data_IF_820167647348
#
_entry.id   IF_820167647348
#
_cell.length_a   1.000
_cell.length_b   1.000
_cell.length_c   1.000
_cell.angle_alpha   90.00
_cell.angle_beta   90.00
_cell.angle_gamma   90.00
#
_symmetry.space_group_name_H-M   'P 1'
#
loop_
_entity.id
_entity.type
_entity.pdbx_description
1 polymer ?
#
# COMPACT_ATOMS: atom_id res chain seq x y z
N UNK A 1 4.00 -3.79 44.52
CA UNK A 1 4.35 -4.27 42.93
C UNK A 1 3.35 -3.51 41.60
N UNK A 2 3.91 -2.02 41.16
CA UNK A 2 3.42 -1.57 40.38
C UNK A 2 3.28 -1.82 39.09
N UNK A 3 2.46 -2.47 38.22
CA UNK A 3 2.43 -3.13 36.95
C UNK A 3 2.21 -1.60 36.35
N UNK A 4 3.56 -1.42 35.66
CA UNK A 4 3.66 -0.60 34.35
C UNK A 4 2.85 -1.17 33.29
N UNK A 5 1.98 -1.03 32.86
CA UNK A 5 1.33 -0.96 32.09
C UNK A 5 1.90 -0.31 30.43
N UNK A 6 2.40 -0.98 29.75
CA UNK A 6 3.18 -1.29 28.70
C UNK A 6 2.04 -0.28 27.67
N UNK A 7 2.97 0.99 26.84
CA UNK A 7 1.88 1.94 26.53
C UNK A 7 1.54 1.22 25.16
N UNK A 8 0.12 0.78 25.14
CA UNK A 8 -0.39 0.04 24.13
C UNK A 8 0.13 0.51 22.50
N UNK A 9 1.09 0.12 21.83
CA UNK A 9 1.85 -0.50 20.87
C UNK A 9 0.83 0.53 19.94
N UNK A 10 0.99 1.79 19.42
CA UNK A 10 0.18 2.45 18.57
C UNK A 10 1.03 2.57 17.20
N UNK A 11 0.32 2.73 16.58
CA UNK A 11 0.81 3.41 15.29
C UNK A 11 1.62 5.03 15.24
N UNK A 12 2.57 5.28 15.09
CA UNK A 12 3.06 6.61 15.43
C UNK A 12 2.99 7.60 13.75
N UNK A 13 1.55 8.09 13.76
CA UNK A 13 1.44 9.10 12.29
C UNK A 13 2.22 10.12 12.16
N UNK A 14 2.97 10.82 12.80
CA UNK A 14 4.21 11.78 12.53
C UNK A 14 5.63 11.48 12.42
N UNK A 15 5.77 9.78 12.72
CA UNK A 15 7.18 9.26 12.47
C UNK A 15 6.85 8.67 10.77
N UNK A 16 5.89 8.39 10.53
CA UNK A 16 5.20 7.85 9.13
C UNK A 16 5.84 9.16 8.05
N UNK A 17 5.13 9.98 8.21
CA UNK A 17 5.37 11.60 7.65
C UNK A 17 6.63 12.34 7.54
N UNK A 18 7.19 12.37 8.79
CA UNK A 18 8.48 12.54 9.04
C UNK A 18 9.71 11.65 8.62
N UNK A 19 9.26 10.41 8.38
CA UNK A 19 10.12 9.49 7.87
C UNK A 19 11.35 9.84 6.70
N UNK A 20 10.78 10.33 5.97
CA UNK A 20 11.33 10.53 4.62
C UNK A 20 12.42 11.46 4.75
N UNK A 21 12.62 12.34 5.57
CA UNK A 21 13.12 13.51 5.74
C UNK A 21 14.35 13.05 6.84
N UNK A 22 13.81 12.02 7.66
CA UNK A 22 15.09 11.41 8.31
C UNK A 22 16.52 11.17 7.88
N UNK A 23 16.37 10.51 6.92
CA UNK A 23 17.21 10.41 5.85
C UNK A 23 18.83 11.51 5.28
N UNK A 24 19.50 10.90 5.47
CA UNK A 24 20.57 11.99 5.50
C UNK A 24 20.60 12.90 3.87
N UNK A 25 20.12 11.62 2.88
CA UNK A 25 20.31 11.81 1.76
C UNK A 25 19.08 11.61 1.11
N UNK A 26 17.91 11.84 2.22
CA UNK A 26 16.82 11.64 1.16
C UNK A 26 15.68 12.62 0.06
N UNK A 27 16.44 13.51 -0.29
CA UNK A 27 16.25 14.02 -1.86
C UNK A 27 16.76 13.02 -2.76
N UNK A 28 18.07 13.05 -2.54
CA UNK A 28 18.99 12.19 -3.82
C UNK A 28 17.69 10.53 -4.26
N UNK A 29 17.40 9.87 -2.51
CA UNK A 29 16.42 8.80 -2.77
C UNK A 29 15.49 8.87 -3.28
N UNK A 30 14.55 10.46 -2.72
CA UNK A 30 13.38 10.76 -3.32
C UNK A 30 13.20 11.17 -5.82
N UNK A 31 14.53 11.74 -5.43
CA UNK A 31 15.00 11.80 -7.30
C UNK A 31 14.68 10.90 -7.87
N UNK A 32 15.75 9.76 -7.64
CA UNK A 32 15.56 8.52 -8.22
C UNK A 32 14.28 7.42 -8.12
N UNK A 33 13.75 8.18 -7.29
CA UNK A 33 12.32 7.11 -7.35
C UNK A 33 11.40 8.29 -8.20
N UNK A 34 11.47 9.64 -8.71
CA UNK A 34 11.17 10.49 -9.43
C UNK A 34 11.60 9.90 -11.02
N UNK A 35 12.68 9.51 -11.12
CA UNK A 35 13.60 9.01 -12.38
C UNK A 35 12.85 8.24 -13.04
N UNK A 36 12.73 7.15 -12.02
CA UNK A 36 11.85 5.65 -12.66
C UNK A 36 10.19 6.15 -12.90
N UNK A 37 9.71 6.86 -11.95
CA UNK A 37 8.20 7.19 -12.71
C UNK A 37 8.86 7.91 -13.87
N UNK A 38 8.95 8.99 -14.25
CA UNK A 38 9.79 9.77 -15.42
C UNK A 38 9.71 8.53 -16.96
N UNK A 39 10.63 7.58 -16.52
CA UNK A 39 10.78 6.50 -17.76
C UNK A 39 9.77 5.29 -17.37
N UNK A 40 8.39 5.59 -16.67
CA UNK A 40 7.47 4.80 -16.08
C UNK A 40 7.05 4.41 -17.54
N UNK A 41 6.67 5.66 -18.34
CA UNK A 41 5.93 5.50 -19.68
C UNK A 41 6.54 4.79 -20.81
N UNK A 42 7.86 4.95 -20.78
CA UNK A 42 9.01 3.73 -21.85
C UNK A 42 9.40 2.66 -21.52
N UNK A 43 8.77 1.85 -20.12
CA UNK A 43 9.16 0.39 -19.85
C UNK A 43 8.45 0.24 -18.44
N UNK A 44 8.03 0.04 -18.35
CA UNK A 44 7.34 -1.27 -17.06
C UNK A 44 8.31 -1.59 -16.08
N UNK A 45 9.81 -1.48 -16.55
CA UNK A 45 10.36 -1.72 -15.66
C UNK A 45 10.83 -1.13 -13.59
N UNK A 46 10.93 0.68 -14.38
CA UNK A 46 11.35 1.31 -13.06
C UNK A 46 9.88 0.62 -12.12
N UNK A 47 8.71 1.19 -12.30
CA UNK A 47 7.72 1.32 -12.05
C UNK A 47 7.62 -0.15 -10.84
N UNK A 48 8.18 -1.46 -11.45
CA UNK A 48 8.85 -2.80 -10.62
C UNK A 48 9.81 -2.34 -9.41
N UNK A 49 10.93 -1.73 -10.08
CA UNK A 49 11.94 -1.51 -9.22
C UNK A 49 11.13 -0.41 -7.62
N UNK A 50 10.58 0.37 -8.31
CA UNK A 50 10.07 1.37 -7.36
C UNK A 50 9.38 0.25 -6.54
N UNK A 51 8.08 -0.43 -7.01
CA UNK A 51 7.51 -1.12 -6.02
C UNK A 51 8.42 -2.68 -5.19
N UNK A 52 9.37 -2.81 -5.66
CA UNK A 52 10.33 -3.24 -4.48
C UNK A 52 11.21 -2.60 -3.32
N UNK A 53 11.20 -1.62 -4.03
CA UNK A 53 11.99 -0.36 -3.02
C UNK A 53 11.02 -0.39 -1.98
N UNK A 54 9.40 -0.03 -2.45
CA UNK A 54 8.87 0.12 -0.99
C UNK A 54 8.76 -1.44 -0.11
N UNK A 55 8.63 -2.48 -1.02
CA UNK A 55 8.65 -3.98 0.05
C UNK A 55 9.87 -3.84 0.80
N UNK A 56 11.07 -3.30 0.56
CA UNK A 56 12.34 -2.64 1.45
C UNK A 56 11.76 -1.89 2.20
N UNK A 57 11.49 -0.90 2.32
CA UNK A 57 10.98 0.01 2.58
C UNK A 57 10.25 -0.30 4.14
N UNK A 58 9.30 -1.30 3.60
CA UNK A 58 8.31 -1.58 4.47
C UNK A 58 8.86 -2.67 5.41
N UNK A 59 10.00 -3.33 4.96
CA UNK A 59 10.85 -4.39 5.81
C UNK A 59 11.60 -4.20 6.55
N UNK A 60 12.26 -2.87 6.47
CA UNK A 60 13.05 -2.12 6.94
C UNK A 60 12.91 -1.09 8.01
N UNK A 61 11.26 -0.70 8.30
CA UNK A 61 10.34 -0.50 9.20
C UNK A 61 10.10 -1.57 10.33
N UNK A 62 8.99 -2.40 9.62
CA UNK A 62 9.00 -3.51 9.96
C UNK A 62 10.08 -4.22 11.48
N UNK A 63 11.23 -4.08 10.96
CA UNK A 63 12.62 -4.49 11.15
C UNK A 63 12.97 -3.14 12.90
N UNK A 64 12.52 -2.11 12.89
CA UNK A 64 12.61 -0.69 13.66
C UNK A 64 13.39 -0.15 13.44
N UNK A 65 13.79 -0.30 12.18
CA UNK A 65 14.49 1.05 11.09
C UNK A 65 13.98 2.10 10.87
N UNK A 66 15.10 3.25 10.84
CA UNK A 66 14.22 4.84 10.98
C UNK A 66 15.03 5.58 9.70
N UNK A 67 15.54 5.03 8.65
CA UNK A 67 16.07 4.94 7.40
C UNK A 67 15.70 4.16 6.59
N UNK A 68 15.34 5.20 5.23
CA UNK A 68 15.08 4.86 3.31
C UNK A 68 16.26 3.52 3.55
N UNK A 69 15.76 2.54 2.57
CA UNK A 69 17.00 1.84 2.17
C UNK A 69 17.70 2.42 1.10
N UNK A 70 18.95 1.69 0.76
CA UNK A 70 19.77 2.32 -0.34
C UNK A 70 19.31 1.93 -1.33
N UNK A 71 19.50 2.44 -2.45
CA UNK A 71 19.30 2.27 -4.27
C UNK A 71 20.15 1.37 -4.07
N UNK A 72 20.17 0.09 -3.86
CA UNK A 72 21.71 -0.65 -4.07
C UNK A 72 19.95 -2.36 -4.26
N UNK A 73 21.30 -3.18 -5.12
CA UNK A 73 20.51 -4.45 -5.27
C UNK A 73 19.22 -4.66 -6.14
N UNK A 74 19.26 -3.77 -7.35
CA UNK A 74 18.00 -3.36 -8.21
C UNK A 74 17.32 -4.44 -8.90
N UNK A 75 17.88 -5.75 -9.48
CA UNK A 75 17.63 -6.89 -9.95
C UNK A 75 16.78 -7.64 -8.68
N UNK A 76 17.13 -7.38 -7.17
CA UNK A 76 16.85 -7.95 -6.12
C UNK A 76 14.72 -7.20 -5.86
N UNK A 77 15.16 -5.89 -6.20
CA UNK A 77 14.04 -4.71 -5.93
C UNK A 77 13.11 -5.00 -7.47
N UNK A 78 13.88 -5.61 -8.23
CA UNK A 78 12.81 -5.54 -9.40
C UNK A 78 12.15 -6.96 -9.36
N UNK A 79 12.18 -8.02 -8.84
CA UNK A 79 11.73 -9.55 -8.87
C UNK A 79 10.84 -9.22 -7.89
N UNK A 80 11.29 -8.53 -6.51
CA UNK A 80 10.44 -8.38 -5.25
C UNK A 80 9.06 -7.57 -6.23
N UNK A 81 9.30 -6.34 -6.99
CA UNK A 81 8.47 -5.72 -6.75
C UNK A 81 7.10 -6.13 -7.75
N UNK A 82 7.74 -6.85 -9.01
CA UNK A 82 7.10 -7.71 -10.17
C UNK A 82 5.97 -8.40 -9.46
N UNK A 83 6.67 -9.86 -8.72
CA UNK A 83 6.14 -10.35 -7.64
C UNK A 83 4.69 -9.76 -6.75
N UNK A 84 4.73 -8.55 -5.97
CA UNK A 84 4.06 -7.77 -5.82
C UNK A 84 2.94 -7.43 -6.80
N UNK A 85 3.53 -6.46 -7.25
CA UNK A 85 2.91 -5.90 -8.74
C UNK A 85 1.79 -7.13 -9.47
N UNK A 86 1.98 -8.72 -9.67
CA UNK A 86 1.07 -9.61 -9.81
C UNK A 86 0.30 -10.15 -8.68
N UNK A 87 1.00 -9.91 -7.23
CA UNK A 87 -0.24 -10.27 -6.47
C UNK A 87 -1.42 -9.38 -6.36
N UNK A 88 -0.94 -7.79 -6.20
CA UNK A 88 -2.15 -6.55 -6.66
C UNK A 88 -3.09 -6.83 -7.24
N UNK A 89 -2.63 -7.29 -9.32
CA UNK A 89 -3.01 -7.30 -9.96
C UNK A 89 -4.17 -8.58 -9.97
N UNK A 90 -4.00 -9.65 -9.13
CA UNK A 90 -4.98 -10.87 -9.16
C UNK A 90 -5.90 -10.37 -8.02
N UNK A 91 -5.60 -9.98 -7.12
CA UNK A 91 -6.28 -9.09 -5.89
C UNK A 91 -7.12 -8.01 -6.56
N UNK A 92 -7.06 -7.46 -7.58
CA UNK A 92 -7.38 -6.69 -8.46
C UNK A 92 -8.17 -7.14 -9.64
N UNK A 93 -8.54 -8.12 -9.99
CA UNK A 93 -8.72 -8.45 -11.15
C UNK A 93 -10.81 -8.27 -10.65
N UNK A 94 -11.19 -9.47 -9.33
CA UNK A 94 -12.52 -8.90 -9.22
C UNK A 94 -13.31 -7.91 -9.32
N UNK A 95 -12.31 -6.76 -8.41
CA UNK A 95 -12.85 -5.83 -8.75
C UNK A 95 -12.66 -5.18 -10.03
N UNK A 96 -12.27 -5.19 -10.97
CA UNK A 96 -12.27 -4.64 -12.19
C UNK A 96 -12.97 -5.02 -12.69
N UNK A 97 -13.40 -6.67 -13.02
CA UNK A 97 -14.39 -7.22 -13.26
C UNK A 97 -16.11 -7.23 -12.94
N UNK A 98 -15.81 -6.88 -11.70
CA UNK A 98 -17.65 -6.59 -11.00
C UNK A 98 -17.55 -5.14 -11.38
N UNK A 99 -16.96 -3.91 -11.56
CA UNK A 99 -17.08 -2.78 -11.76
C UNK A 99 -17.76 -2.80 -13.52
N UNK A 100 -17.74 -3.83 -13.98
CA UNK A 100 -17.94 -3.55 -15.56
C UNK A 100 -16.93 -2.76 -16.21
N UNK A 101 -15.69 -2.29 -15.96
CA UNK A 101 -14.45 -1.98 -16.71
C UNK A 101 -14.39 -2.78 -17.66
N UNK A 102 -15.13 -2.97 -18.42
CA UNK A 102 -14.78 -3.16 -19.77
C UNK A 102 -14.93 -1.65 -20.25
N UNK A 103 -13.73 -1.22 -21.25
CA UNK A 103 -12.98 0.14 -21.70
C UNK A 103 -14.61 0.93 -21.26
N UNK A 104 -14.48 2.10 -21.01
CA UNK A 104 -15.34 3.29 -21.37
C UNK A 104 -16.13 3.30 -22.75
N UNK A 105 -17.19 2.66 -22.52
CA UNK A 105 -17.75 2.78 -24.21
C UNK A 105 -18.84 3.98 -24.17
N UNK A 106 -18.68 4.55 -25.26
CA UNK A 106 -19.59 5.45 -25.76
C UNK A 106 -21.06 4.85 -25.68
N UNK A 107 -21.71 5.15 -24.60
CA UNK A 107 -23.26 5.30 -25.27
C UNK A 107 -23.96 6.44 -25.84
N UNK A 108 -24.15 6.88 -27.16
CA UNK A 108 -24.84 7.47 -27.77
C UNK A 108 -26.70 7.12 -27.88
N UNK A 109 -27.36 8.33 -27.13
CA UNK A 109 -28.51 7.88 -27.74
C UNK A 109 -28.98 9.09 -28.06
N UNK A 110 -29.72 9.58 -29.21
CA UNK A 110 -29.52 10.43 -30.08
C UNK A 110 -28.68 11.46 -30.71
N UNK A 111 -28.29 12.39 -30.49
CA UNK A 111 -27.23 13.30 -30.59
C UNK A 111 -25.83 13.39 -29.51
N UNK A 112 -26.69 12.77 -28.13
CA UNK A 112 -25.76 12.88 -27.04
C UNK A 112 -25.13 11.78 -26.69
N UNK A 113 -23.80 12.10 -26.99
CA UNK A 113 -22.86 10.48 -26.21
C UNK A 113 -22.34 11.12 -24.99
N UNK A 114 -22.67 9.91 -24.22
CA UNK A 114 -22.08 10.46 -22.69
C UNK A 114 -21.00 9.12 -22.83
N UNK A 115 -20.15 9.07 -22.41
CA UNK A 115 -19.12 8.17 -21.68
C UNK A 115 -20.26 7.41 -20.15
N UNK A 116 -20.67 6.39 -20.27
CA UNK A 116 -20.87 5.37 -19.61
C UNK A 116 -19.47 4.34 -18.66
N UNK A 117 -19.58 4.50 -17.87
CA UNK A 117 -18.43 3.77 -17.02
C UNK A 117 -19.75 2.32 -16.09
N UNK A 118 -20.00 1.53 -16.93
CA UNK A 118 -20.09 0.28 -15.76
C UNK A 118 -21.79 0.34 -15.34
N UNK A 119 -22.70 -0.53 -15.81
CA UNK A 119 -24.18 -1.14 -15.55
C UNK A 119 -24.12 -1.28 -14.04
N UNK A 120 -24.89 -1.63 -13.33
CA UNK A 120 -25.36 -1.45 -11.89
C UNK A 120 -24.65 -2.66 -11.26
N UNK A 121 -23.86 -3.33 -11.88
CA UNK A 121 -22.82 -3.93 -11.05
C UNK A 121 -21.45 -3.48 -10.75
N UNK A 122 -21.09 -2.11 -10.65
CA UNK A 122 -20.44 -1.11 -10.62
C UNK A 122 -20.36 -0.56 -9.45
N UNK A 123 -21.44 -0.76 -8.41
CA UNK A 123 -21.66 -0.47 -6.90
C UNK A 123 -21.14 -1.65 -6.26
N UNK A 124 -21.02 -2.91 -6.56
CA UNK A 124 -20.31 -4.03 -6.29
C UNK A 124 -18.84 -4.34 -6.38
N UNK A 125 -18.65 -3.54 -7.66
CA UNK A 125 -17.23 -3.63 -7.50
C UNK A 125 -16.50 -2.06 -7.48
N UNK A 126 -17.28 -0.96 -6.60
CA UNK A 126 -16.57 -0.35 -5.60
C UNK A 126 -17.09 -0.73 -4.25
N UNK A 127 -17.47 -1.36 -3.77
CA UNK A 127 -17.79 -2.03 -2.35
C UNK A 127 -16.78 -3.06 -2.29
N UNK A 128 -16.47 -4.19 -3.43
CA UNK A 128 -15.13 -4.73 -3.46
C UNK A 128 -13.72 -3.78 -3.43
N UNK A 129 -13.76 -2.66 -4.04
CA UNK A 129 -12.68 -2.49 -3.74
C UNK A 129 -12.30 -1.91 -2.28
N UNK A 130 -13.12 -0.99 -1.92
CA UNK A 130 -13.44 -0.36 -0.55
C UNK A 130 -12.64 -1.76 0.33
N UNK A 131 -13.51 -2.68 0.36
CA UNK A 131 -12.97 -3.99 1.25
C UNK A 131 -11.35 -4.47 1.25
N UNK A 132 -11.01 -4.27 -0.11
CA UNK A 132 -9.91 -4.44 -0.68
C UNK A 132 -9.00 -3.20 0.20
N UNK A 133 -9.16 -2.36 -0.21
CA UNK A 133 -8.29 -1.38 0.38
C UNK A 133 -8.01 -1.28 1.99
N UNK A 134 -9.35 -1.82 2.20
CA UNK A 134 -9.11 -2.20 3.66
C UNK A 134 -8.09 -3.10 4.37
N UNK A 135 -8.24 -4.23 3.35
CA UNK A 135 -7.41 -4.98 3.69
C UNK A 135 -6.10 -5.45 3.38
N UNK A 136 -5.90 -4.43 2.26
CA UNK A 136 -4.61 -4.36 1.50
C UNK A 136 -3.02 -4.34 2.78
N UNK A 137 -3.18 -3.58 4.10
CA UNK A 137 -2.06 -3.87 4.87
C UNK A 137 -1.95 -5.15 4.95
N UNK A 138 -3.07 -6.05 5.23
CA UNK A 138 -2.80 -7.43 5.73
C UNK A 138 -2.51 -8.61 4.41
N UNK A 139 -2.35 -7.97 3.53
CA UNK A 139 -1.81 -8.58 2.23
C UNK A 139 -0.45 -8.50 2.35
N UNK A 140 -0.24 -6.95 2.27
CA UNK A 140 1.11 -6.64 2.20
C UNK A 140 1.83 -7.50 3.40
N UNK A 141 1.57 -6.92 4.58
CA UNK A 141 2.01 -7.79 5.77
C UNK A 141 2.40 -9.09 5.31
N UNK A 142 1.31 -10.31 5.13
CA UNK A 142 1.83 -11.40 4.62
C UNK A 142 2.60 -12.00 3.61
N UNK A 143 2.66 -10.56 2.69
CA UNK A 143 3.52 -10.44 1.45
C UNK A 143 4.81 -10.50 1.91
N UNK A 144 5.06 -10.00 3.03
CA UNK A 144 6.82 -9.31 3.55
C UNK A 144 6.78 -10.87 4.40
N UNK A 145 5.93 -11.75 4.75
CA UNK A 145 6.29 -12.51 6.11
C UNK A 145 6.97 -13.80 5.12
N UNK A 146 6.05 -14.01 3.98
CA UNK A 146 6.08 -15.83 3.33
C UNK A 146 5.98 -15.84 2.04
N UNK A 147 5.84 -14.35 0.71
CA UNK A 147 6.09 -13.80 -0.35
C UNK A 147 4.91 -14.08 -0.61
N UNK A 148 5.22 -14.38 -2.06
CA UNK A 148 3.61 -14.65 -2.78
C UNK A 148 2.83 -15.69 -2.27
N UNK A 149 3.06 -16.85 -2.15
CA UNK A 149 1.89 -17.77 -1.69
C UNK A 149 0.95 -17.35 0.08
N UNK A 150 1.57 -16.62 0.36
CA UNK A 150 1.39 -16.10 2.02
C UNK A 150 0.27 -15.07 1.69
N UNK A 151 0.85 -13.98 0.47
CA UNK A 151 -0.36 -13.30 0.38
C UNK A 151 -1.68 -13.87 -0.39
N UNK A 152 -1.83 -14.97 -0.28
CA UNK A 152 -3.58 -15.56 -0.78
C UNK A 152 -3.64 -16.11 0.64
N UNK A 153 -3.40 -16.33 1.65
CA UNK A 153 -3.98 -17.04 2.60
C UNK A 153 -4.44 -15.76 3.57
N UNK A 154 -5.87 -16.19 2.86
CA UNK A 154 -7.07 -15.57 3.62
C UNK A 154 -7.51 -15.94 4.91
N UNK A 155 -7.50 -16.89 5.70
CA UNK A 155 -7.36 -17.00 7.03
C UNK A 155 -6.48 -15.98 7.56
N UNK A 156 -5.36 -16.40 7.53
CA UNK A 156 -4.32 -15.44 7.73
C UNK A 156 -4.59 -14.25 7.86
N UNK A 157 -4.78 -13.30 6.17
CA UNK A 157 -5.08 -12.00 6.18
C UNK A 157 -6.34 -11.30 6.88
N UNK A 158 -7.52 -12.27 7.30
CA UNK A 158 -9.04 -11.72 7.74
C UNK A 158 -8.33 -12.11 9.23
N UNK A 159 -7.56 -12.81 9.69
CA UNK A 159 -7.31 -13.19 11.08
C UNK A 159 -6.46 -11.73 11.72
N UNK A 160 -5.43 -11.54 10.65
CA UNK A 160 -4.32 -9.85 10.88
C UNK A 160 -4.93 -9.12 10.92
N UNK A 161 -5.96 -8.74 10.04
CA UNK A 161 -7.12 -7.79 9.93
C UNK A 161 -7.88 -7.57 10.82
N UNK A 162 -7.85 -8.31 11.42
CA UNK A 162 -9.51 -8.33 12.89
C UNK A 162 -8.42 -8.34 13.90
N UNK A 163 -7.33 -8.64 13.89
CA UNK A 163 -7.04 -8.62 15.18
C UNK A 163 -7.02 -7.45 15.58
N UNK A 164 -6.45 -6.03 15.53
CA UNK A 164 -6.75 -5.18 15.29
C UNK A 164 -7.56 -4.10 14.42
N UNK A 165 -8.95 -4.00 14.80
CA UNK A 165 -9.59 -3.73 13.46
C UNK A 165 -9.64 -1.94 13.70
N UNK A 166 -9.43 -1.27 14.71
CA UNK A 166 -9.07 0.17 14.62
C UNK A 166 -8.00 0.27 14.18
N UNK A 167 -6.87 -0.22 13.76
CA UNK A 167 -5.34 0.23 13.21
C UNK A 167 -5.68 0.03 11.89
N UNK A 168 -6.19 -1.29 11.16
CA UNK A 168 -6.51 -1.75 9.70
C UNK A 168 -7.42 -0.48 9.55
N UNK A 169 -8.29 0.06 9.96
CA UNK A 169 -9.30 1.65 9.53
C UNK A 169 -8.21 2.35 9.36
N UNK A 170 -7.30 2.87 10.77
CA UNK A 170 -6.51 4.05 10.50
C UNK A 170 -5.33 4.13 9.70
N UNK A 171 -4.78 3.16 9.81
CA UNK A 171 -3.93 2.87 8.50
C UNK A 171 -4.61 2.91 6.93
N UNK A 172 -5.41 2.41 6.58
CA UNK A 172 -6.30 2.68 5.50
C UNK A 172 -6.86 4.11 5.06
N UNK A 173 -7.00 4.53 6.24
CA UNK A 173 -7.53 6.36 5.92
C UNK A 173 -5.99 6.89 6.01
N UNK A 174 -5.43 6.27 6.42
CA UNK A 174 -4.05 7.28 6.52
C UNK A 174 -3.36 7.00 5.26
N UNK A 175 -3.50 6.04 4.60
CA UNK A 175 -3.21 5.55 2.62
C UNK A 175 -3.81 6.42 1.86
N UNK A 176 -5.15 6.81 2.20
CA UNK A 176 -6.58 7.75 1.36
C UNK A 176 -5.53 8.75 1.65
N UNK A 177 -4.95 9.60 2.39
CA UNK A 177 -4.21 10.95 3.12
C UNK A 177 -3.19 10.60 2.41
N UNK A 178 -2.18 9.83 2.00
CA UNK A 178 -1.14 9.78 1.64
C UNK A 178 -1.55 9.69 0.13
N UNK A 179 -2.37 9.61 -0.49
CA UNK A 179 -3.15 8.82 -2.20
C UNK A 179 -3.84 10.49 -2.81
N UNK A 180 -4.20 11.07 -1.64
CA UNK A 180 -4.54 12.78 -2.09
C UNK A 180 -3.74 13.90 -2.04
N UNK A 181 -2.86 13.46 -1.19
CA UNK A 181 -0.88 14.20 -1.46
C UNK A 181 -0.31 13.89 -2.56
N UNK A 182 -0.79 12.61 -3.41
CA UNK A 182 0.00 11.67 -4.66
C UNK A 182 -0.65 12.59 -5.60
N UNK A 183 -1.99 12.85 -5.70
CA UNK A 183 -2.58 13.25 -6.61
C UNK A 183 -2.51 15.04 -6.56
N UNK A 184 -2.59 15.57 -5.39
CA UNK A 184 -2.19 17.01 -5.74
C UNK A 184 -1.18 17.69 -6.28
N UNK A 185 -0.06 16.27 -5.88
CA UNK A 185 0.80 16.50 -6.90
C UNK A 185 0.67 16.68 -8.35
N UNK A 186 -0.05 16.25 -9.10
CA UNK A 186 -0.63 16.48 -9.91
C UNK A 186 -0.81 17.91 -10.82
N UNK A 187 -1.64 18.68 -10.08
CA UNK A 187 -1.65 20.21 -10.40
C UNK A 187 -0.51 20.88 -10.34
N UNK A 188 0.32 20.44 -9.59
CA UNK A 188 1.81 21.24 -9.17
C UNK A 188 2.49 21.01 -10.49
N UNK A 189 1.82 20.62 -11.71
CA UNK A 189 3.09 20.32 -12.79
C UNK A 189 3.66 19.25 -12.86
N UNK A 190 4.05 18.48 -13.64
CA UNK A 190 4.52 16.85 -14.54
C UNK A 190 6.05 17.23 -12.89
N UNK A 191 6.55 18.21 -12.64
CA UNK A 191 7.92 17.90 -11.54
C UNK A 191 7.07 17.81 -10.44
N UNK A 192 6.20 18.21 -9.93
CA UNK A 192 4.87 18.09 -8.12
C UNK A 192 5.61 16.45 -8.03
N UNK A 193 4.38 16.45 -9.21
CA UNK A 193 3.82 14.66 -9.50
C UNK A 193 5.51 13.70 -9.35
N UNK A 194 6.16 13.59 -9.72
CA UNK A 194 8.02 13.08 -9.80
C UNK A 194 7.91 12.87 -8.02
N UNK A 195 7.58 13.68 -7.20
CA UNK A 195 8.42 14.27 -6.19
C UNK A 195 7.20 13.44 -5.02
N UNK A 196 6.34 13.91 -5.49
CA UNK A 196 4.89 13.92 -4.49
C UNK A 196 4.35 11.98 -4.61
N UNK A 197 4.20 11.46 -5.60
CA UNK A 197 4.54 10.34 -5.39
C UNK A 197 5.24 9.03 -4.55
N UNK A 198 6.56 9.51 -4.66
CA UNK A 198 7.46 8.61 -4.10
C UNK A 198 7.09 9.01 -2.34
N UNK A 199 6.63 9.97 -2.80
CA UNK A 199 7.06 10.10 -1.06
C UNK A 199 5.90 9.29 -0.25
N UNK A 200 4.41 10.00 -1.39
CA UNK A 200 2.93 9.15 -0.64
C UNK A 200 3.31 7.76 -0.52
N UNK A 201 3.57 7.02 -1.57
CA UNK A 201 4.62 6.04 -1.47
C UNK A 201 5.26 5.33 -0.14
N UNK A 202 6.68 6.24 0.06
CA UNK A 202 7.39 5.84 1.07
C UNK A 202 6.56 5.88 2.50
N UNK A 203 5.53 6.86 2.56
CA UNK A 203 4.66 6.89 3.47
C UNK A 203 3.74 5.96 3.77
N UNK A 204 3.24 5.10 2.88
CA UNK A 204 2.07 4.12 2.70
C UNK A 204 3.12 3.14 2.98
N UNK A 205 4.53 2.68 2.65
CA UNK A 205 5.27 1.74 2.24
C UNK A 205 5.36 1.81 4.65
N UNK A 206 5.98 2.88 5.07
CA UNK A 206 5.85 3.03 5.97
C UNK A 206 4.95 2.56 7.20
N UNK A 207 3.69 3.04 6.95
CA UNK A 207 2.63 2.94 7.56
C UNK A 207 2.65 1.12 7.72
N UNK A 208 2.57 0.41 6.31
CA UNK A 208 2.39 -0.61 6.26
C UNK A 208 3.23 -1.21 7.03
N UNK A 209 4.71 -0.97 7.26
CA UNK A 209 6.04 -1.59 7.80
C UNK A 209 5.22 -1.61 9.40
N UNK A 210 4.58 -0.54 10.06
CA UNK A 210 4.08 -0.54 11.35
C UNK A 210 3.32 -1.78 11.82
N UNK A 211 2.42 -1.32 10.96
CA UNK A 211 1.09 -2.21 11.01
C UNK A 211 1.79 -3.89 11.00
N UNK A 212 2.22 -4.04 10.16
CA UNK A 212 3.47 -5.51 10.26
C UNK A 212 4.08 -5.72 11.48
N UNK A 213 4.76 -4.90 12.04
CA UNK A 213 5.28 -5.22 13.63
C UNK A 213 4.06 -4.79 15.07
N UNK A 214 3.26 -4.48 14.61
CA UNK A 214 2.15 -4.28 15.88
C UNK A 214 1.27 -5.68 15.55
N UNK A 215 1.08 -5.99 14.61
CA UNK A 215 0.15 -7.35 14.44
C UNK A 215 0.89 -8.54 14.91
N UNK A 216 2.84 -8.54 14.42
CA UNK A 216 3.27 -9.73 14.55
C UNK A 216 3.35 -9.70 16.41
N UNK A 217 3.66 -8.38 17.28
CA UNK A 217 3.76 -8.53 18.83
C UNK A 217 2.75 -8.60 19.40
N UNK A 218 0.98 -8.35 18.91
CA UNK A 218 -0.06 -9.02 19.44
C UNK A 218 0.66 -10.82 19.64
N UNK A 219 -0.13 -10.29 21.21
CA UNK A 219 -0.33 -11.96 22.19
C UNK A 219 -1.36 -12.76 21.35
N UNK A 220 -1.34 -14.09 20.98
CA UNK A 220 -2.43 -14.80 20.26
C UNK A 220 -3.45 -14.21 21.03
N UNK A 221 -4.57 -13.99 20.59
CA UNK A 221 -6.10 -13.96 21.74
C UNK A 221 -6.42 -14.88 22.31
N UNK A 222 -6.54 -14.70 23.64
CA UNK A 222 -6.56 -15.71 24.72
C UNK A 222 -8.22 -16.66 24.47
N UNK A 223 -7.95 -17.79 23.74
CA UNK A 223 -8.98 -18.62 23.60
C UNK A 223 -9.74 -18.34 24.82
N UNK A 224 -11.18 -18.31 25.32
CA UNK A 224 -11.54 -18.56 26.80
C UNK A 224 -11.98 -19.91 26.87
N UNK A 225 -11.08 -20.11 27.48
CA UNK A 225 -11.13 -21.75 28.61
C UNK A 225 -12.56 -21.65 28.85
N UNK A 226 -13.09 -22.39 27.98
CA UNK A 226 -14.70 -23.20 27.94
C UNK A 226 -14.91 -23.52 29.45
N UNK A 227 -15.70 -23.85 30.05
CA UNK A 227 -16.04 -24.08 31.04
C UNK A 227 -15.88 -25.89 31.48
#
# INVERSE_FOLDING_TARGET
MSTSLSPAAQVDIGEAFGYVFRSRNWFGRLAVGALCLLFFWLILIPLFILLGYFVETARVVSAGGRQLPPWENLGKKLREGFVLAVVLFIWGLPGSILSGSGFPHQVCVGSDCTFQSGGGLSSLGGLYSLALGLITPAIWSQFLDGGFGSAFDFRAIFRRAGQQPGMTVLVWLMGIVAAIIGVLGVILIVVGLLFTLPYAFAVVANLYGQFRRLTQSAPPALTPSSP
#
